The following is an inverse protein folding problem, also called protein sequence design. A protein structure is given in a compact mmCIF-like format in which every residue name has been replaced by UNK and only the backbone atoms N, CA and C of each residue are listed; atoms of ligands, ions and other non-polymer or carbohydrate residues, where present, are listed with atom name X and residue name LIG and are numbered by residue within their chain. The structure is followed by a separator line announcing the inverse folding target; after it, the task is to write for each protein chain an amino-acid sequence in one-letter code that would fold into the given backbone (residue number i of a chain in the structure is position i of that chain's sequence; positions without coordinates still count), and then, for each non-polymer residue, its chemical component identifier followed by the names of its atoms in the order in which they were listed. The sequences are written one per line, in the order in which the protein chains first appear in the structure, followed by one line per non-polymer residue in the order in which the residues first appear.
data_IF_786935059148
#
_entry.id   IF_786935059148
#
_cell.length_a   1.000
_cell.length_b   1.000
_cell.length_c   1.000
_cell.angle_alpha   90.00
_cell.angle_beta   90.00
_cell.angle_gamma   90.00
#
_symmetry.space_group_name_H-M   'P 1'
#
loop_
_entity.id
_entity.type
_entity.pdbx_description
1 polymer ?
#
# COMPACT_ATOMS: atom_id res chain seq x y z
N UNK A 1 10.05 -23.90 14.20
CA UNK A 1 8.52 -23.79 13.87
C UNK A 1 8.07 -24.99 13.03
N UNK A 2 6.86 -24.93 13.50
CA UNK A 2 6.39 -26.31 13.10
C UNK A 2 6.02 -26.04 11.21
N UNK A 3 6.55 -27.01 10.42
CA UNK A 3 6.69 -26.72 8.84
C UNK A 3 5.17 -26.36 8.67
N UNK A 4 4.00 -26.85 9.04
CA UNK A 4 2.76 -26.63 8.43
C UNK A 4 2.63 -24.83 8.95
N UNK A 5 3.08 -24.74 9.94
CA UNK A 5 3.15 -23.39 10.41
C UNK A 5 3.42 -22.47 9.78
N UNK A 6 4.79 -22.66 9.25
CA UNK A 6 5.55 -21.89 8.39
C UNK A 6 4.99 -21.83 7.06
N UNK A 7 4.29 -22.53 6.30
CA UNK A 7 3.47 -22.77 5.24
C UNK A 7 2.62 -21.75 5.06
N UNK A 8 1.75 -21.71 6.23
CA UNK A 8 0.35 -21.04 6.29
C UNK A 8 0.91 -19.73 6.48
N UNK A 9 1.66 -19.37 7.59
CA UNK A 9 2.25 -18.08 8.05
C UNK A 9 2.96 -17.40 6.14
N UNK A 10 3.20 -18.29 5.41
CA UNK A 10 4.11 -17.64 4.31
C UNK A 10 3.26 -17.30 3.32
N UNK A 11 2.07 -18.22 2.81
CA UNK A 11 0.72 -18.28 2.61
C UNK A 11 -0.13 -17.23 3.27
N UNK A 12 -0.25 -16.85 4.54
CA UNK A 12 -0.96 -15.38 4.90
C UNK A 12 -0.45 -13.93 4.66
N UNK A 13 0.83 -14.00 4.80
CA UNK A 13 1.38 -12.79 4.56
C UNK A 13 1.56 -12.24 2.81
N UNK A 14 1.63 -13.78 1.88
CA UNK A 14 1.80 -13.52 0.82
C UNK A 14 0.08 -13.45 0.26
N UNK A 15 -0.84 -13.72 0.43
CA UNK A 15 -1.67 -13.05 0.60
C UNK A 15 -2.79 -11.48 0.76
N UNK A 16 -2.00 -11.38 2.18
CA UNK A 16 -2.19 -9.98 2.74
C UNK A 16 -1.64 -9.17 1.61
N UNK A 17 -0.20 -9.06 0.94
CA UNK A 17 0.95 -8.65 0.16
C UNK A 17 -0.23 -8.48 -1.28
N UNK A 18 -1.07 -9.33 -1.86
CA UNK A 18 -1.14 -9.45 -2.97
C UNK A 18 -2.65 -8.90 -2.86
N UNK A 19 -3.73 -8.48 -1.76
CA UNK A 19 -4.53 -7.88 -1.38
C UNK A 19 -4.25 -6.54 -1.21
N UNK A 20 -3.30 -5.91 -0.81
CA UNK A 20 -2.83 -4.50 -0.40
C UNK A 20 -1.92 -4.13 -2.26
N UNK A 21 -1.78 -4.88 -2.74
CA UNK A 21 -0.84 -4.83 -4.17
C UNK A 21 -2.00 -4.18 -5.00
N UNK A 22 -3.55 -5.18 -5.31
CA UNK A 22 -4.56 -4.72 -5.89
C UNK A 22 -4.67 -3.40 -5.89
N UNK A 23 -5.19 -3.08 -4.43
CA UNK A 23 -5.61 -1.70 -4.17
C UNK A 23 -5.04 -0.81 -4.36
N UNK A 24 -3.68 -0.78 -3.53
CA UNK A 24 -2.76 0.13 -4.40
C UNK A 24 -2.40 0.46 -5.55
N UNK A 25 -2.76 -0.71 -6.36
CA UNK A 25 -2.46 -0.79 -8.10
C UNK A 25 -3.10 -0.35 -8.68
N UNK A 26 -4.49 -0.48 -8.67
CA UNK A 26 -5.42 0.46 -9.37
C UNK A 26 -5.65 2.15 -8.44
N UNK A 27 -5.26 2.30 -7.81
CA UNK A 27 -4.73 3.70 -7.25
C UNK A 27 -3.44 4.60 -8.00
N UNK A 28 -3.01 3.92 -8.71
CA UNK A 28 -1.60 4.22 -9.07
C UNK A 28 -1.89 3.95 -10.44
N UNK A 29 -2.93 2.97 -11.56
CA UNK A 29 -3.01 3.07 -12.15
C UNK A 29 -4.20 4.32 -12.70
N UNK A 30 -4.83 4.87 -11.52
CA UNK A 30 -5.57 5.93 -12.08
C UNK A 30 -5.13 7.63 -11.59
N UNK A 31 -3.77 7.47 -11.80
CA UNK A 31 -2.73 8.16 -12.04
C UNK A 31 -2.63 8.39 -12.92
N UNK A 32 -2.57 7.56 -14.30
CA UNK A 32 -2.48 7.63 -15.58
C UNK A 32 -3.58 7.82 -16.00
N UNK A 33 -4.15 7.17 -15.91
CA UNK A 33 -5.94 7.10 -16.56
C UNK A 33 -6.82 8.62 -16.22
N UNK A 34 -6.78 8.86 -15.28
CA UNK A 34 -7.39 9.71 -14.64
C UNK A 34 -6.92 10.61 -13.64
N UNK A 35 -5.49 12.10 -13.97
CA UNK A 35 -4.76 12.85 -13.65
C UNK A 35 -5.81 13.47 -12.97
N UNK A 36 -6.68 14.13 -13.34
CA UNK A 36 -7.29 15.23 -12.76
C UNK A 36 -7.92 14.83 -11.77
N UNK A 37 -8.26 13.50 -11.49
CA UNK A 37 -8.68 12.72 -10.12
C UNK A 37 -7.36 13.25 -8.93
N UNK A 38 -6.32 12.77 -9.35
CA UNK A 38 -4.75 12.76 -8.53
C UNK A 38 -5.12 14.23 -8.03
N UNK A 39 -4.93 15.15 -9.14
CA UNK A 39 -5.39 16.65 -8.80
C UNK A 39 -6.47 16.89 -7.54
N UNK A 40 -7.47 16.81 -7.94
CA UNK A 40 -8.40 16.86 -6.87
C UNK A 40 -8.32 15.76 -5.83
N UNK A 41 -7.35 14.96 -5.49
CA UNK A 41 -7.05 14.46 -4.04
C UNK A 41 -5.92 14.95 -3.45
N UNK A 42 -5.37 15.84 -4.24
CA UNK A 42 -3.77 16.96 -3.77
C UNK A 42 -4.54 17.57 -3.35
N UNK A 43 -5.58 18.75 -3.72
CA UNK A 43 -6.30 19.52 -2.98
C UNK A 43 -6.90 19.67 -1.77
N UNK A 44 -7.55 18.34 -1.71
CA UNK A 44 -8.62 18.04 -0.66
C UNK A 44 -8.18 17.58 0.39
N UNK A 45 -7.09 16.79 0.23
CA UNK A 45 -6.18 16.10 1.35
C UNK A 45 -5.11 16.65 1.45
N UNK A 46 -4.40 17.79 0.57
CA UNK A 46 -2.65 18.06 0.75
C UNK A 46 -2.74 19.02 1.24
N UNK A 47 -3.95 20.28 -0.19
CA UNK A 47 -3.73 21.76 -0.12
C UNK A 47 -3.26 22.41 -1.06
N UNK A 48 -2.67 20.59 -1.80
CA UNK A 48 -1.27 21.11 -3.40
C UNK A 48 -2.62 21.53 -4.40
N UNK A 49 -1.82 23.13 -4.72
CA UNK A 49 -2.92 23.25 -6.32
C UNK A 49 -2.16 22.79 -7.68
N UNK A 50 -2.79 23.02 -8.30
CA UNK A 50 -2.08 23.44 -10.12
C UNK A 50 -1.13 22.22 -10.23
N UNK A 51 -1.89 20.54 -9.97
CA UNK A 51 -0.96 19.50 -10.25
C UNK A 51 -1.38 19.28 -11.47
N UNK A 52 -0.24 19.47 -12.26
CA UNK A 52 -0.46 18.99 -13.88
C UNK A 52 -0.38 17.48 -14.19
N UNK A 53 -0.64 17.18 -15.64
CA UNK A 53 -0.70 15.74 -15.61
C UNK A 53 -0.02 15.20 -15.91
N UNK A 54 1.27 15.89 -16.27
CA UNK A 54 2.76 15.17 -15.79
C UNK A 54 3.25 14.71 -14.65
N UNK A 55 2.92 15.52 -13.41
CA UNK A 55 3.56 15.47 -11.94
C UNK A 55 2.79 14.14 -11.87
N UNK A 56 1.08 14.14 -12.16
CA UNK A 56 0.39 12.82 -11.45
C UNK A 56 1.10 11.82 -12.49
N UNK A 57 1.52 11.87 -13.22
CA UNK A 57 2.26 10.60 -14.17
C UNK A 57 3.21 9.86 -13.29
N UNK A 58 4.58 11.08 -13.05
CA UNK A 58 5.46 10.85 -12.14
C UNK A 58 5.12 10.10 -11.08
N UNK A 59 4.32 10.99 -10.26
CA UNK A 59 4.01 10.29 -9.14
C UNK A 59 3.31 8.81 -9.33
N UNK A 60 2.59 8.37 -10.35
CA UNK A 60 2.09 6.89 -10.93
C UNK A 60 3.39 6.10 -11.09
N UNK A 61 4.34 6.78 -11.75
CA UNK A 61 5.49 6.28 -12.12
C UNK A 61 6.31 5.45 -10.57
N UNK A 62 6.70 6.45 -9.78
CA UNK A 62 7.21 6.06 -8.34
C UNK A 62 6.57 5.36 -7.95
N UNK A 63 5.28 5.37 -7.35
CA UNK A 63 4.00 4.28 -6.57
C UNK A 63 4.57 2.84 -7.62
N UNK A 64 4.44 2.73 -8.55
CA UNK A 64 4.30 1.00 -9.19
C UNK A 64 5.48 1.13 -8.90
N UNK A 65 6.85 1.73 -8.97
CA UNK A 65 8.16 1.04 -8.93
C UNK A 65 7.94 0.28 -7.27
N UNK A 66 7.64 1.44 -6.08
CA UNK A 66 7.65 0.72 -4.69
C UNK A 66 6.65 -0.17 -4.77
N UNK A 67 5.42 -0.48 -5.48
CA UNK A 67 4.57 -1.54 -5.90
C UNK A 67 5.19 -2.98 -6.11
N UNK A 68 5.90 -2.47 -7.19
CA UNK A 68 6.45 -3.61 -7.61
C UNK A 68 7.19 -4.32 -6.67
N UNK A 69 8.29 -3.25 -6.12
CA UNK A 69 9.17 -3.80 -5.05
C UNK A 69 8.40 -4.54 -3.70
N UNK A 70 7.38 -4.05 -3.54
CA UNK A 70 6.02 -4.41 -2.37
C UNK A 70 6.00 -6.07 -2.78
N UNK A 71 5.11 -6.14 -4.13
CA UNK A 71 4.37 -6.94 -4.22
C UNK A 71 5.53 -8.69 -4.46
N UNK A 72 6.83 -8.51 -5.24
CA UNK A 72 7.87 -9.30 -5.24
C UNK A 72 8.73 -9.32 -3.89
N UNK A 73 8.24 -8.63 -2.91
CA UNK A 73 8.92 -8.32 -1.26
C UNK A 73 11.23 -8.42 -1.93
N UNK A 74 11.01 -7.53 -2.59
CA UNK A 74 12.38 -7.12 -2.53
C UNK A 74 13.32 -5.69 -1.44
N UNK A 75 13.75 -6.25 -1.17
CA UNK A 75 14.29 -5.28 -0.07
C UNK A 75 13.21 -4.73 0.94
N UNK A 76 12.28 -5.90 1.37
CA UNK A 76 10.88 -6.44 1.75
C UNK A 76 10.52 -4.92 2.78
N UNK A 77 11.89 -5.39 3.93
CA UNK A 77 11.78 -4.68 5.10
C UNK A 77 11.43 -2.76 4.83
N UNK A 78 12.15 -2.88 3.41
CA UNK A 78 12.08 -0.78 3.25
C UNK A 78 10.27 -1.02 2.52
N UNK A 79 10.25 -2.08 1.56
CA UNK A 79 9.47 -1.58 0.68
C UNK A 79 7.99 -2.02 1.35
N UNK A 80 7.74 -2.83 2.34
CA UNK A 80 6.71 -3.05 3.61
C UNK A 80 6.74 -1.56 4.25
N UNK A 81 7.28 -1.23 4.86
CA UNK A 81 7.75 0.57 5.52
C UNK A 81 7.32 1.82 4.38
N UNK A 82 7.62 1.73 3.29
CA UNK A 82 7.58 2.44 2.59
C UNK A 82 5.84 2.69 1.79
N UNK A 83 5.35 1.44 1.90
CA UNK A 83 3.89 1.38 1.82
C UNK A 83 3.34 1.46 3.02
N UNK A 84 3.92 1.21 4.30
CA UNK A 84 3.05 1.33 5.93
C UNK A 84 2.96 3.04 5.86
N UNK A 85 4.04 3.70 5.20
CA UNK A 85 4.00 5.41 5.79
C UNK A 85 2.95 5.71 4.46
N UNK A 86 3.05 5.28 3.46
CA UNK A 86 1.86 5.71 2.04
C UNK A 86 0.77 6.12 2.87
N UNK A 87 0.28 4.28 2.84
CA UNK A 87 -0.95 4.40 3.95
C UNK A 87 -1.23 4.91 4.90
N UNK A 88 -0.80 4.56 5.53
CA UNK A 88 -0.78 5.38 6.89
C UNK A 88 -0.91 6.92 6.89
N UNK A 89 -0.64 7.34 6.38
CA UNK A 89 -0.46 8.51 6.03
C UNK A 89 -1.61 9.33 5.71
N UNK A 90 -1.94 8.65 4.35
CA UNK A 90 -3.48 9.04 3.92
C UNK A 90 -4.71 8.10 4.60
N UNK A 91 -4.67 7.42 5.32
CA UNK A 91 -5.04 6.97 6.40
C UNK A 91 -5.77 8.19 7.56
N UNK A 92 -4.41 8.53 8.04
CA UNK A 92 -4.74 10.13 9.50
C UNK A 92 -5.01 11.16 8.52
N UNK A 93 -3.96 11.37 7.14
CA UNK A 93 -5.23 12.88 6.56
C UNK A 93 -6.33 12.91 6.47
N UNK A 94 -7.18 11.32 6.41
CA UNK A 94 -8.46 11.44 6.05
C UNK A 94 -9.26 11.34 7.23
N UNK A 95 -8.79 11.97 8.36
CA UNK A 95 -9.59 12.04 9.76
C UNK A 95 -11.47 12.28 9.56
N UNK A 96 -11.32 13.49 8.57
CA UNK A 96 -12.85 13.83 9.00
C UNK A 96 -13.63 13.08 8.24
N UNK A 97 -13.46 12.62 6.81
CA UNK A 97 -14.49 11.01 6.58
C UNK A 97 -15.13 10.60 7.59
N UNK A 98 -13.64 10.23 8.47
CA UNK A 98 -14.30 8.84 9.43
C UNK A 98 -15.69 9.75 10.40
N UNK A 99 -15.81 11.25 10.75
CA UNK A 99 -16.34 11.98 11.88
C UNK A 99 -17.83 11.72 10.66
N UNK A 100 -18.05 12.07 9.58
CA UNK A 100 -19.40 11.81 9.19
C UNK A 100 -18.86 10.77 7.67
N UNK A 101 -19.39 9.48 8.58
CA UNK A 101 -19.54 8.33 7.74
C UNK A 101 -20.36 7.89 6.72
N UNK A 102 -21.66 8.83 6.41
CA UNK A 102 -22.35 8.78 6.01
C UNK A 102 -22.90 9.72 4.77
N UNK A 103 -21.77 10.47 4.75
CA UNK A 103 -21.53 11.44 3.43
C UNK A 103 -21.50 11.47 2.60
N UNK A 104 -21.85 10.95 1.42
CA UNK A 104 -21.37 10.67 -0.49
C UNK A 104 -20.98 9.00 -0.16
N UNK A 105 -19.54 9.20 -0.42
CA UNK A 105 -18.81 8.14 -0.63
C UNK A 105 -18.34 7.22 1.12
N UNK A 106 -17.74 8.71 1.76
CA UNK A 106 -17.13 8.19 3.34
C UNK A 106 -16.81 7.23 4.21
N UNK A 107 -18.26 6.64 3.95
CA UNK A 107 -18.25 4.43 4.26
C UNK A 107 -17.15 4.22 3.97
N UNK A 108 -16.84 4.18 2.94
CA UNK A 108 -15.77 3.58 2.00
C UNK A 108 -14.67 3.78 2.34
N UNK A 109 -14.18 4.59 3.41
CA UNK A 109 -13.06 5.47 3.73
C UNK A 109 -12.38 4.25 5.26
N UNK A 110 -13.44 3.63 5.39
CA UNK A 110 -13.27 2.88 6.34
C UNK A 110 -12.46 1.61 6.39
N UNK A 111 -12.38 0.88 5.15
CA UNK A 111 -11.70 -0.10 4.60
C UNK A 111 -9.81 0.69 4.33
N UNK A 112 -9.78 1.64 4.70
CA UNK A 112 -8.16 1.82 5.06
C UNK A 112 -7.69 1.34 6.44
N UNK A 113 -8.93 0.97 7.15
CA UNK A 113 -8.39 0.68 8.52
C UNK A 113 -7.95 -0.94 8.31
N UNK A 114 -8.79 -1.68 7.91
CA UNK A 114 -8.10 -3.03 8.23
C UNK A 114 -7.13 -3.63 6.97
N UNK A 115 -7.51 -2.73 6.30
CA UNK A 115 -5.87 -2.62 5.18
C UNK A 115 -4.41 -1.89 5.58
N UNK A 116 -4.18 -1.21 6.43
CA UNK A 116 -3.19 -0.52 7.47
C UNK A 116 -2.90 -1.57 8.29
N UNK A 117 -3.94 -2.07 8.81
CA UNK A 117 -3.49 -3.35 9.53
C UNK A 117 -2.56 -4.52 8.76
N UNK A 118 -3.52 -5.02 7.96
CA UNK A 118 -1.98 -5.81 6.84
C UNK A 118 -1.20 -5.37 6.74
N UNK A 119 -0.96 -4.10 6.01
CA UNK A 119 0.26 -3.73 6.18
C UNK A 119 1.32 -3.63 7.07
N UNK A 120 0.62 -3.09 8.29
CA UNK A 120 1.49 -3.15 9.45
C UNK A 120 1.88 -4.43 9.62
N UNK A 121 1.11 -5.46 9.45
CA UNK A 121 0.92 -6.84 10.18
C UNK A 121 2.65 -7.34 9.08
N UNK A 122 2.38 -7.26 7.28
CA UNK A 122 3.80 -7.54 6.85
C UNK A 122 4.68 -6.98 7.26
N UNK A 123 4.75 -5.54 7.42
CA UNK A 123 6.07 -4.88 8.14
C UNK A 123 6.92 -5.45 9.45
N UNK A 124 5.82 -5.73 10.73
CA UNK A 124 6.31 -6.61 11.49
C UNK A 124 6.87 -7.60 11.69
N UNK A 125 6.64 -8.36 10.89
CA UNK A 125 6.31 -9.91 10.59
C UNK A 125 7.22 -9.87 9.27
N UNK A 126 7.87 -9.07 8.42
CA UNK A 126 8.93 -8.47 7.08
C UNK A 126 9.66 -9.83 7.02
N UNK A 127 10.49 -10.02 8.46
CA UNK A 127 11.32 -11.36 8.57
C UNK A 127 11.06 -12.83 8.61
N UNK A 128 9.63 -12.96 8.51
CA UNK A 128 9.58 -13.95 8.31
C UNK A 128 8.68 -14.47 7.40
N UNK A 129 8.51 -13.60 5.89
CA UNK A 129 7.90 -13.36 5.05
C UNK A 129 9.07 -14.19 4.20
N UNK A 130 8.96 -15.24 3.86
CA UNK A 130 10.18 -16.34 2.93
C UNK A 130 9.15 -16.41 1.82
N UNK A 131 8.32 -16.56 1.13
CA UNK A 131 7.69 -16.29 -0.06
C UNK A 131 7.59 -14.87 -1.13
N UNK A 132 9.15 -14.51 -0.86
CA UNK A 132 9.71 -13.50 -1.54
C UNK A 132 10.68 -13.37 -1.94
N UNK A 133 11.42 -12.30 -3.18
CA UNK A 133 12.62 -12.15 -3.91
C UNK A 133 13.73 -12.58 -2.74
N UNK A 134 13.68 -11.87 -1.49
CA UNK A 134 14.25 -11.72 -0.43
C UNK A 134 14.55 -12.70 0.62
N UNK A 135 13.77 -13.43 0.42
CA UNK A 135 13.50 -15.06 1.34
C UNK A 135 14.06 -16.02 0.54
N UNK A 136 14.11 -16.15 -0.36
CA UNK A 136 14.21 -17.08 -1.74
C UNK A 136 15.48 -16.90 -1.79
N UNK A 137 16.47 -15.81 -1.80
CA UNK A 137 18.02 -15.28 -2.01
C UNK A 137 18.71 -15.51 -0.25
N UNK A 138 18.17 -15.60 0.59
CA UNK A 138 18.70 -15.48 2.17
C UNK A 138 19.46 -16.98 2.26
N UNK A 139 20.79 -17.32 2.02
CA UNK A 139 21.23 -18.11 2.71
C UNK A 139 21.02 -18.66 4.19
N UNK A 140 20.44 -19.67 4.09
CA UNK A 140 20.95 -20.07 5.34
C UNK A 140 22.89 -20.35 5.85
N UNK A 141 22.51 -19.64 6.77
CA UNK A 141 24.46 -19.99 7.41
C UNK A 141 24.04 -20.49 8.57
#
# INVERSE_FOLDING_TARGET
MNTDLNQRLNLSLFLLRLGVFIVMGIWAVDKFVNPTHTAGVLLNFYSIQDVGAGASYAMGAVQLVVLAAFVTGFKRTWAYGIVLLMHGVSTFISYERYLDPWAGANLLFFAAWPMLAAIAALFLLAEYDNWTIDGLTKKEY
#
